data_IF_970880510250
#
_entry.id   IF_970880510250
#
_cell.length_a   1.000
_cell.length_b   1.000
_cell.length_c   1.000
_cell.angle_alpha   90.00
_cell.angle_beta   90.00
_cell.angle_gamma   90.00
#
_symmetry.space_group_name_H-M   'P 1'
#
loop_
_entity.id
_entity.type
_entity.pdbx_description
1 polymer ?
2 non-polymer ?
3 non-polymer ?
4 water ?
#
# COMPACT_ATOMS: atom_id res chain seq x y z
N UNK A 1 7.16 -13.06 12.88
CA UNK A 1 6.29 -12.32 13.82
C UNK A 1 4.94 -12.00 13.21
N UNK A 2 4.06 -11.43 14.03
CA UNK A 2 2.74 -11.03 13.59
C UNK A 2 2.63 -9.53 13.86
N UNK A 3 2.27 -8.77 12.84
CA UNK A 3 2.16 -7.32 12.98
C UNK A 3 0.74 -6.80 12.80
N UNK A 4 0.27 -6.04 13.78
CA UNK A 4 -1.08 -5.48 13.70
C UNK A 4 -1.06 -4.20 12.87
N UNK A 5 -2.24 -3.72 12.49
CA UNK A 5 -2.30 -2.53 11.64
C UNK A 5 -2.85 -1.27 12.29
N UNK A 6 -2.84 -1.22 13.62
CA UNK A 6 -3.33 -0.05 14.35
C UNK A 6 -2.46 1.14 13.95
N UNK A 7 -1.18 0.85 13.72
CA UNK A 7 -0.21 1.86 13.33
C UNK A 7 0.37 1.46 11.99
N UNK A 8 1.07 2.38 11.34
CA UNK A 8 1.70 2.05 10.07
C UNK A 8 2.69 0.94 10.38
N UNK A 9 2.67 -0.14 9.58
CA UNK A 9 3.59 -1.26 9.80
C UNK A 9 5.02 -0.90 9.39
N UNK A 10 5.76 -0.29 10.31
CA UNK A 10 7.14 0.10 10.04
C UNK A 10 8.13 -0.87 10.68
N UNK A 11 9.16 -1.23 9.93
CA UNK A 11 10.19 -2.13 10.43
C UNK A 11 11.57 -1.63 10.01
N UNK A 12 12.60 -2.20 10.61
CA UNK A 12 13.96 -1.81 10.29
C UNK A 12 14.50 -2.66 9.15
N UNK A 13 15.19 -2.00 8.23
CA UNK A 13 15.78 -2.71 7.12
C UNK A 13 17.24 -2.29 7.03
N UNK A 14 18.05 -3.13 6.41
CA UNK A 14 19.45 -2.80 6.22
C UNK A 14 19.75 -2.91 4.74
N UNK A 15 20.23 -1.82 4.16
CA UNK A 15 20.57 -1.80 2.74
C UNK A 15 21.81 -0.95 2.55
N UNK A 16 22.79 -1.50 1.84
CA UNK A 16 24.03 -0.78 1.61
C UNK A 16 24.71 -0.46 2.92
N UNK A 17 24.61 -1.38 3.88
CA UNK A 17 25.23 -1.17 5.17
C UNK A 17 24.50 -0.16 6.04
N UNK A 18 23.34 0.30 5.59
CA UNK A 18 22.58 1.27 6.37
C UNK A 18 21.24 0.77 6.91
N UNK A 19 20.94 1.18 8.14
CA UNK A 19 19.70 0.81 8.79
C UNK A 19 18.67 1.91 8.54
N UNK A 20 17.49 1.53 8.07
CA UNK A 20 16.43 2.49 7.79
C UNK A 20 15.07 1.94 8.19
N UNK A 21 14.10 2.83 8.37
CA UNK A 21 12.74 2.44 8.73
C UNK A 21 11.95 2.28 7.44
N UNK A 22 11.22 1.17 7.30
CA UNK A 22 10.46 0.95 6.08
C UNK A 22 9.04 0.48 6.34
N UNK A 23 8.17 0.82 5.42
CA UNK A 23 6.78 0.47 5.53
C UNK A 23 6.45 -0.83 4.79
N UNK A 24 5.88 -1.82 5.49
CA UNK A 24 5.51 -3.06 4.79
C UNK A 24 4.22 -2.74 4.03
N UNK A 25 4.30 -2.69 2.71
CA UNK A 25 3.15 -2.30 1.90
C UNK A 25 2.63 -3.33 0.90
N UNK A 26 1.59 -4.07 1.27
CA UNK A 26 1.02 -5.08 0.37
C UNK A 26 0.42 -4.46 -0.88
N UNK A 27 0.17 -3.15 -0.84
CA UNK A 27 -0.41 -2.47 -1.98
C UNK A 27 0.61 -2.04 -3.03
N UNK A 28 1.89 -2.08 -2.68
CA UNK A 28 2.95 -1.69 -3.62
C UNK A 28 3.48 -2.90 -4.40
N UNK A 29 3.53 -2.78 -5.72
CA UNK A 29 4.04 -3.88 -6.54
C UNK A 29 5.56 -3.91 -6.48
N UNK A 30 6.15 -2.73 -6.28
CA UNK A 30 7.61 -2.60 -6.22
C UNK A 30 8.04 -2.04 -4.87
N UNK A 31 9.36 -1.96 -4.70
CA UNK A 31 9.96 -1.43 -3.48
C UNK A 31 10.54 -0.06 -3.84
N UNK A 32 10.24 0.94 -3.03
CA UNK A 32 10.72 2.30 -3.29
C UNK A 32 11.41 2.91 -2.09
N UNK A 33 12.64 3.38 -2.30
CA UNK A 33 13.40 3.97 -1.21
C UNK A 33 13.68 5.44 -1.44
N UNK A 34 13.82 6.17 -0.34
CA UNK A 34 14.11 7.60 -0.40
C UNK A 34 15.47 7.80 -1.04
N UNK A 35 15.64 8.94 -1.70
CA UNK A 35 16.88 9.25 -2.39
C UNK A 35 18.14 8.86 -1.59
N UNK A 36 19.03 8.13 -2.24
CA UNK A 36 20.28 7.71 -1.62
C UNK A 36 21.27 7.36 -2.72
N UNK A 37 22.56 7.51 -2.43
CA UNK A 37 23.59 7.27 -3.44
C UNK A 37 24.15 5.86 -3.54
N UNK A 38 23.32 4.92 -3.99
CA UNK A 38 23.77 3.54 -4.16
C UNK A 38 24.73 3.41 -5.33
N UNK A 39 25.75 2.55 -5.18
CA UNK A 39 26.71 2.35 -6.26
C UNK A 39 26.12 1.35 -7.25
N UNK A 40 26.67 1.31 -8.46
CA UNK A 40 26.17 0.38 -9.45
C UNK A 40 25.44 1.08 -10.58
N UNK A 41 25.16 0.33 -11.63
CA UNK A 41 24.46 0.88 -12.78
C UNK A 41 22.95 0.80 -12.52
N UNK A 42 22.19 1.66 -13.19
CA UNK A 42 20.74 1.69 -13.02
C UNK A 42 20.04 2.16 -14.29
N UNK A 43 18.72 1.96 -14.34
CA UNK A 43 17.93 2.38 -15.49
C UNK A 43 16.84 3.33 -15.03
N UNK A 44 16.48 4.32 -15.86
CA UNK A 44 15.44 5.27 -15.49
C UNK A 44 14.09 4.57 -15.56
N UNK A 45 13.14 5.01 -14.75
CA UNK A 45 11.82 4.42 -14.75
C UNK A 45 10.78 5.33 -14.10
N UNK A 46 9.54 5.17 -14.54
CA UNK A 46 8.42 5.95 -14.03
C UNK A 46 7.49 4.99 -13.30
N UNK A 47 7.06 5.36 -12.10
CA UNK A 47 6.11 4.54 -11.34
C UNK A 47 4.98 5.45 -10.89
N UNK A 48 3.76 4.93 -10.94
CA UNK A 48 2.62 5.73 -10.55
C UNK A 48 2.04 5.38 -9.20
N UNK A 49 1.65 6.40 -8.46
CA UNK A 49 1.04 6.18 -7.17
C UNK A 49 -0.29 6.91 -7.17
N UNK A 50 -0.82 7.18 -5.98
CA UNK A 50 -2.11 7.86 -5.84
C UNK A 50 -2.26 9.15 -6.64
N UNK A 51 -1.34 10.08 -6.45
CA UNK A 51 -1.44 11.35 -7.14
C UNK A 51 -0.52 11.58 -8.33
N UNK A 52 -0.26 10.53 -9.10
CA UNK A 52 0.59 10.67 -10.27
C UNK A 52 1.82 9.79 -10.37
N UNK A 53 2.72 10.16 -11.27
CA UNK A 53 3.95 9.43 -11.51
C UNK A 53 5.18 10.19 -11.03
N UNK A 54 6.18 9.46 -10.56
CA UNK A 54 7.42 10.07 -10.13
C UNK A 54 8.54 9.34 -10.87
N UNK A 55 9.60 10.07 -11.20
CA UNK A 55 10.73 9.49 -11.90
C UNK A 55 11.66 8.87 -10.87
N UNK A 56 12.11 7.64 -11.13
CA UNK A 56 13.01 6.96 -10.19
C UNK A 56 14.13 6.18 -10.87
N UNK A 57 15.11 5.76 -10.07
CA UNK A 57 16.23 5.00 -10.58
C UNK A 57 16.13 3.54 -10.13
N UNK A 58 16.20 2.64 -11.09
CA UNK A 58 16.08 1.22 -10.82
C UNK A 58 17.39 0.47 -10.66
N UNK A 59 17.60 -0.09 -9.46
CA UNK A 59 18.79 -0.88 -9.17
C UNK A 59 18.39 -2.34 -9.01
N UNK A 60 19.02 -3.25 -9.75
CA UNK A 60 18.70 -4.67 -9.65
C UNK A 60 19.62 -5.43 -8.70
N UNK A 61 19.20 -6.65 -8.36
CA UNK A 61 19.95 -7.54 -7.48
C UNK A 61 20.59 -6.86 -6.28
N UNK A 62 19.82 -6.04 -5.58
CA UNK A 62 20.35 -5.35 -4.41
C UNK A 62 20.04 -6.18 -3.16
N UNK A 63 21.07 -6.49 -2.35
CA UNK A 63 20.88 -7.27 -1.13
C UNK A 63 20.20 -6.39 -0.09
N UNK A 64 19.17 -6.92 0.56
CA UNK A 64 18.48 -6.14 1.56
C UNK A 64 17.98 -7.03 2.68
N UNK A 65 18.03 -6.51 3.89
CA UNK A 65 17.56 -7.26 5.04
C UNK A 65 16.32 -6.57 5.63
N UNK A 66 15.32 -7.38 5.96
CA UNK A 66 14.07 -6.90 6.52
C UNK A 66 13.81 -7.69 7.79
N UNK A 67 13.97 -7.04 8.94
CA UNK A 67 13.76 -7.71 10.23
C UNK A 67 14.53 -9.00 10.30
N UNK A 68 15.83 -8.93 10.04
CA UNK A 68 16.65 -10.12 10.11
C UNK A 68 16.38 -11.15 9.03
N UNK A 69 15.49 -10.84 8.09
CA UNK A 69 15.22 -11.78 7.01
C UNK A 69 15.91 -11.27 5.76
N UNK A 70 16.87 -12.03 5.26
CA UNK A 70 17.63 -11.64 4.08
C UNK A 70 16.84 -11.81 2.79
N UNK A 71 17.03 -10.86 1.89
CA UNK A 71 16.36 -10.89 0.60
C UNK A 71 17.20 -10.11 -0.39
N UNK A 72 16.91 -10.28 -1.67
CA UNK A 72 17.65 -9.59 -2.71
C UNK A 72 16.75 -9.41 -3.93
N UNK A 73 16.74 -8.20 -4.46
CA UNK A 73 15.90 -7.95 -5.61
C UNK A 73 16.03 -6.55 -6.15
N UNK A 74 15.01 -6.14 -6.89
CA UNK A 74 14.97 -4.83 -7.51
C UNK A 74 14.48 -3.77 -6.54
N UNK A 75 15.13 -2.62 -6.57
CA UNK A 75 14.76 -1.50 -5.71
C UNK A 75 14.77 -0.23 -6.52
N UNK A 76 13.73 0.58 -6.33
CA UNK A 76 13.62 1.85 -7.03
C UNK A 76 14.03 2.95 -6.05
N UNK A 77 14.75 3.95 -6.55
CA UNK A 77 15.20 5.05 -5.71
C UNK A 77 14.72 6.38 -6.28
N UNK A 78 14.06 7.17 -5.44
CA UNK A 78 13.55 8.44 -5.89
C UNK A 78 13.01 9.27 -4.75
N UNK A 79 12.43 10.44 -5.06
CA UNK A 79 11.87 11.33 -4.04
C UNK A 79 10.54 10.84 -3.48
N UNK A 80 10.60 9.76 -2.70
CA UNK A 80 9.41 9.21 -2.07
C UNK A 80 9.42 9.73 -0.64
N UNK A 81 8.25 10.12 -0.12
CA UNK A 81 8.17 10.63 1.25
C UNK A 81 8.55 9.60 2.29
N UNK A 82 8.46 8.32 1.92
CA UNK A 82 8.80 7.26 2.85
C UNK A 82 9.33 6.02 2.15
N UNK A 83 10.07 5.21 2.88
CA UNK A 83 10.60 3.98 2.32
C UNK A 83 9.48 2.96 2.26
N UNK A 84 9.43 2.22 1.16
CA UNK A 84 8.36 1.24 0.95
C UNK A 84 8.84 -0.12 0.47
N UNK A 85 8.52 -1.16 1.22
CA UNK A 85 8.89 -2.51 0.82
C UNK A 85 7.67 -3.10 0.10
N UNK A 86 7.82 -3.33 -1.20
CA UNK A 86 6.72 -3.88 -1.98
C UNK A 86 6.64 -5.40 -2.01
N UNK A 87 5.69 -5.91 -2.78
CA UNK A 87 5.48 -7.34 -2.89
C UNK A 87 6.66 -8.13 -3.44
N UNK A 88 7.44 -7.52 -4.33
CA UNK A 88 8.58 -8.23 -4.90
C UNK A 88 9.52 -8.72 -3.79
N UNK A 89 9.60 -7.99 -2.69
CA UNK A 89 10.45 -8.40 -1.58
C UNK A 89 9.68 -9.11 -0.48
N UNK A 90 8.41 -8.75 -0.30
CA UNK A 90 7.60 -9.39 0.75
C UNK A 90 7.46 -10.89 0.53
N UNK A 91 7.31 -11.29 -0.73
CA UNK A 91 7.20 -12.71 -1.07
C UNK A 91 8.47 -13.47 -0.69
N UNK A 92 9.62 -12.82 -0.83
CA UNK A 92 10.88 -13.46 -0.51
C UNK A 92 11.00 -13.84 0.97
N UNK A 93 10.39 -13.06 1.85
CA UNK A 93 10.46 -13.36 3.27
C UNK A 93 9.22 -14.10 3.78
N UNK A 94 8.48 -14.69 2.85
CA UNK A 94 7.29 -15.45 3.20
C UNK A 94 6.22 -14.69 3.95
N UNK A 95 6.06 -13.41 3.63
CA UNK A 95 5.06 -12.59 4.30
C UNK A 95 3.67 -12.84 3.73
N UNK A 96 2.70 -12.99 4.63
CA UNK A 96 1.31 -13.22 4.22
C UNK A 96 0.37 -12.26 4.94
N UNK A 97 -0.83 -12.15 4.39
CA UNK A 97 -1.87 -11.30 4.94
C UNK A 97 -2.84 -12.29 5.56
N UNK A 98 -3.26 -12.06 6.80
CA UNK A 98 -4.18 -12.99 7.44
C UNK A 98 -5.33 -12.36 8.21
N UNK A 99 -6.51 -12.94 8.04
CA UNK A 99 -7.71 -12.50 8.74
C UNK A 99 -8.75 -13.62 8.72
N UNK B 1 -8.90 -15.98 5.95
CA UNK B 1 -8.03 -16.75 5.03
C UNK B 1 -6.60 -16.24 5.06
N UNK B 2 -5.68 -17.03 4.51
CA UNK B 2 -4.28 -16.63 4.45
C UNK B 2 -3.99 -16.27 2.99
N UNK B 3 -3.49 -15.06 2.77
CA UNK B 3 -3.20 -14.60 1.43
C UNK B 3 -1.72 -14.39 1.16
N UNK B 4 -1.20 -15.06 0.13
CA UNK B 4 0.20 -14.92 -0.24
C UNK B 4 0.31 -13.68 -1.13
N UNK B 5 1.53 -13.22 -1.39
CA UNK B 5 1.68 -12.00 -2.16
C UNK B 5 2.38 -12.09 -3.52
N UNK B 6 2.27 -13.24 -4.17
CA UNK B 6 2.87 -13.42 -5.48
C UNK B 6 2.04 -12.68 -6.50
N UNK B 7 0.80 -12.40 -6.12
CA UNK B 7 -0.12 -11.66 -6.96
C UNK B 7 -0.71 -10.55 -6.10
N UNK B 8 -1.23 -9.51 -6.75
CA UNK B 8 -1.83 -8.42 -6.01
C UNK B 8 -2.92 -8.98 -5.09
N UNK B 9 -2.96 -8.51 -3.84
CA UNK B 9 -3.99 -9.03 -2.94
C UNK B 9 -5.35 -8.38 -3.20
N UNK B 10 -6.05 -8.88 -4.21
CA UNK B 10 -7.37 -8.36 -4.57
C UNK B 10 -8.50 -9.17 -3.96
N UNK B 11 -9.57 -8.49 -3.57
CA UNK B 11 -10.72 -9.16 -2.99
C UNK B 11 -11.99 -8.49 -3.45
N UNK B 12 -13.10 -9.20 -3.31
CA UNK B 12 -14.38 -8.66 -3.71
C UNK B 12 -15.02 -7.98 -2.51
N UNK B 13 -15.59 -6.81 -2.73
CA UNK B 13 -16.25 -6.09 -1.66
C UNK B 13 -17.68 -5.79 -2.08
N UNK B 14 -18.55 -5.63 -1.09
CA UNK B 14 -19.95 -5.33 -1.35
C UNK B 14 -20.19 -3.99 -0.69
N UNK B 15 -20.53 -3.00 -1.50
CA UNK B 15 -20.76 -1.67 -0.97
C UNK B 15 -22.01 -1.10 -1.61
N UNK B 16 -23.03 -0.88 -0.78
CA UNK B 16 -24.28 -0.34 -1.27
C UNK B 16 -25.02 -1.24 -2.24
N UNK B 17 -25.00 -2.55 -1.99
CA UNK B 17 -25.69 -3.48 -2.87
C UNK B 17 -24.96 -3.62 -4.19
N UNK B 18 -23.73 -3.14 -4.22
CA UNK B 18 -22.91 -3.17 -5.42
C UNK B 18 -21.63 -3.98 -5.16
N UNK B 19 -21.27 -4.86 -6.10
CA UNK B 19 -20.05 -5.64 -5.95
C UNK B 19 -18.89 -4.89 -6.61
N UNK B 20 -17.70 -5.06 -6.06
CA UNK B 20 -16.52 -4.40 -6.58
C UNK B 20 -15.27 -5.15 -6.18
N UNK B 21 -14.16 -4.80 -6.82
CA UNK B 21 -12.88 -5.44 -6.55
C UNK B 21 -11.99 -4.40 -5.86
N UNK B 22 -11.22 -4.84 -4.87
CA UNK B 22 -10.34 -3.92 -4.15
C UNK B 22 -9.02 -4.57 -3.78
N UNK B 23 -8.04 -3.72 -3.50
CA UNK B 23 -6.70 -4.18 -3.13
C UNK B 23 -6.49 -4.04 -1.61
N UNK B 24 -6.04 -5.11 -0.95
CA UNK B 24 -5.77 -5.05 0.49
C UNK B 24 -4.44 -4.31 0.60
N UNK B 25 -4.50 -3.09 1.11
CA UNK B 25 -3.32 -2.24 1.14
C UNK B 25 -2.86 -1.75 2.51
N UNK B 26 -1.84 -2.40 3.06
CA UNK B 26 -1.33 -2.02 4.37
C UNK B 26 -0.57 -0.70 4.41
N UNK B 27 -0.15 -0.20 3.26
CA UNK B 27 0.57 1.07 3.21
C UNK B 27 -0.38 2.26 3.12
N UNK B 28 -1.67 1.98 3.03
CA UNK B 28 -2.66 3.05 2.94
C UNK B 28 -3.30 3.28 4.31
N UNK B 29 -3.30 4.53 4.78
CA UNK B 29 -3.90 4.84 6.08
C UNK B 29 -5.41 4.75 5.97
N UNK B 30 -5.93 5.23 4.85
CA UNK B 30 -7.36 5.23 4.63
C UNK B 30 -7.79 4.40 3.44
N UNK B 31 -9.11 4.35 3.25
CA UNK B 31 -9.74 3.59 2.18
C UNK B 31 -10.29 4.50 1.08
N UNK B 32 -9.86 4.25 -0.15
CA UNK B 32 -10.32 5.07 -1.27
C UNK B 32 -10.87 4.23 -2.40
N UNK B 33 -12.06 4.60 -2.86
CA UNK B 33 -12.70 3.89 -3.94
C UNK B 33 -12.84 4.80 -5.14
N UNK B 34 -12.92 4.20 -6.32
CA UNK B 34 -13.07 4.97 -7.55
C UNK B 34 -14.36 5.78 -7.45
N UNK B 35 -14.47 6.83 -8.26
CA UNK B 35 -15.65 7.68 -8.23
C UNK B 35 -16.92 6.85 -8.40
N UNK B 36 -17.88 7.06 -7.51
CA UNK B 36 -19.14 6.34 -7.56
C UNK B 36 -20.14 7.08 -6.69
N UNK B 37 -21.40 6.66 -6.75
CA UNK B 37 -22.42 7.30 -5.95
C UNK B 37 -22.65 6.57 -4.64
N UNK B 38 -22.69 7.33 -3.57
CA UNK B 38 -22.92 6.79 -2.25
C UNK B 38 -23.91 7.71 -1.56
N UNK B 39 -24.88 7.13 -0.84
CA UNK B 39 -25.88 7.94 -0.14
C UNK B 39 -25.26 8.69 1.04
N UNK B 40 -25.97 9.70 1.52
CA UNK B 40 -25.47 10.47 2.64
C UNK B 40 -24.68 11.70 2.25
N UNK B 41 -24.34 12.49 3.26
CA UNK B 41 -23.57 13.71 3.07
C UNK B 41 -22.08 13.41 3.06
N UNK B 42 -21.33 14.17 2.28
CA UNK B 42 -19.89 13.98 2.19
C UNK B 42 -19.17 15.31 2.38
N UNK B 43 -17.96 15.25 2.94
CA UNK B 43 -17.18 16.45 3.15
C UNK B 43 -15.93 16.38 2.28
N UNK B 44 -15.50 17.52 1.72
CA UNK B 44 -14.31 17.54 0.87
C UNK B 44 -13.07 17.26 1.70
N UNK B 45 -12.13 16.51 1.13
CA UNK B 45 -10.90 16.20 1.82
C UNK B 45 -9.78 16.00 0.80
N UNK B 46 -8.54 16.07 1.27
CA UNK B 46 -7.39 15.87 0.41
C UNK B 46 -6.44 14.87 1.02
N UNK B 47 -5.96 13.93 0.21
CA UNK B 47 -5.03 12.92 0.67
C UNK B 47 -3.83 12.88 -0.27
N UNK B 48 -2.66 12.60 0.29
CA UNK B 48 -1.47 12.54 -0.53
C UNK B 48 -0.87 11.16 -0.59
N UNK B 49 -0.15 10.91 -1.68
CA UNK B 49 0.51 9.63 -1.86
C UNK B 49 1.73 9.93 -2.70
N UNK B 50 2.27 8.88 -3.31
CA UNK B 50 3.41 9.04 -4.19
C UNK B 50 2.78 9.69 -5.41
N UNK B 51 3.43 10.72 -5.93
CA UNK B 51 2.89 11.40 -7.08
C UNK B 51 2.29 12.72 -6.63
N UNK B 52 1.69 12.74 -5.45
CA UNK B 52 1.11 13.98 -4.96
C UNK B 52 -0.19 13.84 -4.21
N UNK B 53 -0.95 14.93 -4.15
CA UNK B 53 -2.23 14.97 -3.46
C UNK B 53 -3.41 14.99 -4.43
N UNK B 54 -4.55 14.48 -3.98
CA UNK B 54 -5.76 14.48 -4.80
C UNK B 54 -6.92 14.91 -3.92
N UNK B 55 -8.02 15.32 -4.55
CA UNK B 55 -9.20 15.74 -3.81
C UNK B 55 -10.17 14.57 -3.79
N UNK B 56 -10.74 14.29 -2.62
CA UNK B 56 -11.69 13.20 -2.50
C UNK B 56 -12.89 13.61 -1.65
N UNK B 57 -13.94 12.80 -1.72
CA UNK B 57 -15.16 13.05 -0.95
C UNK B 57 -15.10 12.09 0.22
N UNK B 58 -15.43 12.57 1.41
CA UNK B 58 -15.38 11.72 2.59
C UNK B 58 -16.75 11.28 3.10
N UNK B 59 -16.99 9.98 3.11
CA UNK B 59 -18.25 9.47 3.63
C UNK B 59 -17.96 8.76 4.95
N UNK B 60 -18.75 9.06 5.97
CA UNK B 60 -18.55 8.44 7.28
C UNK B 60 -19.54 7.32 7.58
N UNK B 61 -19.17 6.43 8.49
CA UNK B 61 -20.00 5.30 8.90
C UNK B 61 -20.67 4.54 7.76
N UNK B 62 -19.89 4.15 6.77
CA UNK B 62 -20.44 3.40 5.65
C UNK B 62 -20.25 1.90 5.86
N UNK B 63 -21.33 1.12 5.73
CA UNK B 63 -21.28 -0.33 5.90
C UNK B 63 -20.65 -0.94 4.66
N UNK B 64 -19.64 -1.78 4.85
CA UNK B 64 -18.98 -2.40 3.72
C UNK B 64 -18.57 -3.82 4.08
N UNK B 65 -18.80 -4.73 3.15
CA UNK B 65 -18.49 -6.13 3.34
C UNK B 65 -17.21 -6.45 2.57
N UNK B 66 -16.21 -6.93 3.27
CA UNK B 66 -14.93 -7.25 2.65
C UNK B 66 -14.63 -8.73 2.73
N UNK B 67 -14.71 -9.40 1.59
CA UNK B 67 -14.43 -10.82 1.53
C UNK B 67 -15.22 -11.56 2.61
N UNK B 68 -16.48 -11.17 2.79
CA UNK B 68 -17.33 -11.82 3.77
C UNK B 68 -17.42 -11.22 5.16
N UNK B 69 -16.44 -10.40 5.54
CA UNK B 69 -16.44 -9.80 6.87
C UNK B 69 -16.99 -8.38 6.86
N UNK B 70 -17.87 -8.09 7.81
CA UNK B 70 -18.49 -6.78 7.90
C UNK B 70 -17.62 -5.71 8.54
N UNK B 71 -17.78 -4.48 8.05
CA UNK B 71 -17.04 -3.35 8.56
C UNK B 71 -17.90 -2.11 8.38
N UNK B 72 -17.66 -1.10 9.21
CA UNK B 72 -18.40 0.16 9.13
C UNK B 72 -17.42 1.27 9.49
N UNK B 73 -17.06 2.07 8.50
CA UNK B 73 -16.12 3.14 8.75
C UNK B 73 -16.06 4.16 7.64
N UNK B 74 -15.06 5.03 7.71
CA UNK B 74 -14.88 6.08 6.72
C UNK B 74 -14.44 5.57 5.36
N UNK B 75 -15.12 6.04 4.33
CA UNK B 75 -14.79 5.66 2.96
C UNK B 75 -14.58 6.94 2.13
N UNK B 76 -13.45 7.00 1.43
CA UNK B 76 -13.14 8.15 0.59
C UNK B 76 -13.38 7.78 -0.88
N UNK B 77 -13.94 8.71 -1.64
CA UNK B 77 -14.21 8.47 -3.04
C UNK B 77 -13.58 9.56 -3.89
N UNK B 78 -12.88 9.16 -4.94
CA UNK B 78 -12.23 10.14 -5.79
C UNK B 78 -11.47 9.51 -6.93
N UNK B 79 -10.69 10.30 -7.68
CA UNK B 79 -9.90 9.83 -8.82
C UNK B 79 -8.68 8.97 -8.47
N UNK B 80 -8.92 7.85 -7.80
CA UNK B 80 -7.83 6.95 -7.43
C UNK B 80 -7.65 5.95 -8.57
N UNK B 81 -6.40 5.55 -8.85
CA UNK B 81 -6.15 4.59 -9.93
C UNK B 81 -6.75 3.21 -9.69
N UNK B 82 -7.08 2.90 -8.44
CA UNK B 82 -7.65 1.59 -8.11
C UNK B 82 -8.31 1.61 -6.72
N UNK B 83 -9.29 0.73 -6.49
CA UNK B 83 -9.95 0.68 -5.18
C UNK B 83 -8.99 0.11 -4.15
N UNK B 84 -8.82 0.83 -3.05
CA UNK B 84 -7.91 0.42 -1.99
C UNK B 84 -8.60 0.33 -0.63
N UNK B 85 -8.33 -0.75 0.10
CA UNK B 85 -8.89 -0.93 1.42
C UNK B 85 -7.74 -0.61 2.37
N UNK B 86 -7.88 0.48 3.11
CA UNK B 86 -6.84 0.90 4.03
C UNK B 86 -6.88 0.28 5.40
N UNK B 87 -5.93 0.70 6.24
CA UNK B 87 -5.82 0.20 7.61
C UNK B 87 -7.05 0.48 8.47
N UNK B 88 -7.78 1.56 8.19
CA UNK B 88 -8.95 1.87 8.99
C UNK B 88 -9.98 0.74 8.93
N UNK B 89 -10.07 0.05 7.80
CA UNK B 89 -11.02 -1.05 7.69
C UNK B 89 -10.34 -2.39 7.90
N UNK B 90 -9.05 -2.46 7.58
CA UNK B 90 -8.31 -3.71 7.76
C UNK B 90 -8.30 -4.12 9.22
N UNK B 91 -8.17 -3.13 10.11
CA UNK B 91 -8.16 -3.43 11.53
C UNK B 91 -9.54 -3.91 11.97
N UNK B 92 -10.60 -3.40 11.34
CA UNK B 92 -11.95 -3.81 11.72
C UNK B 92 -12.20 -5.29 11.48
N UNK B 93 -11.54 -5.84 10.47
CA UNK B 93 -11.71 -7.25 10.17
C UNK B 93 -10.60 -8.14 10.73
N UNK B 94 -9.81 -7.60 11.65
CA UNK B 94 -8.74 -8.37 12.27
C UNK B 94 -7.61 -8.81 11.35
N UNK B 95 -7.26 -7.95 10.40
CA UNK B 95 -6.21 -8.28 9.45
C UNK B 95 -4.81 -8.03 10.04
N UNK B 96 -3.89 -8.96 9.78
CA UNK B 96 -2.51 -8.84 10.25
C UNK B 96 -1.51 -9.28 9.18
N UNK B 97 -0.26 -8.89 9.35
CA UNK B 97 0.80 -9.30 8.45
C UNK B 97 1.59 -10.35 9.22
N UNK B 98 1.95 -11.43 8.54
CA UNK B 98 2.69 -12.50 9.18
C UNK B 98 3.86 -13.01 8.34
N UNK B 99 4.92 -13.42 9.02
CA UNK B 99 6.09 -14.00 8.36
C UNK B 99 7.09 -14.45 9.41
X LIG C 1 7.60 -16.21 15.48
X LIG C 1 8.54 -15.15 15.23
X LIG C 1 8.13 -17.39 15.77
X LIG C 1 6.15 -15.90 15.83
X LIG D 1 0.45 5.49 12.49
X LIG D 1 -0.55 4.54 12.09
X LIG D 1 0.00 6.58 13.12
X LIG D 1 1.92 5.09 12.58
X LIG E 1 25.17 -4.74 2.98
X LIG E 1 24.47 -3.72 3.72
X LIG E 1 24.82 -6.01 3.23
X LIG E 1 26.41 -4.41 2.16
X LIG F 1 -12.79 -17.34 6.02
X LIG F 1 -11.79 -17.70 6.98
X LIG F 1 -13.36 -16.14 6.15
X LIG F 1 -12.98 -18.17 4.75
X LIG G 1 -1.73 2.31 -6.26
X LIG G 1 -0.30 2.76 -6.03
X LIG G 1 0.47 2.07 -4.91
X LIG G 1 1.82 2.71 -4.88
X LIG G 1 1.95 3.84 -4.37
X LIG G 1 2.83 2.02 -5.42
X LIG G 1 4.25 2.34 -5.55
X LIG G 1 4.97 1.18 -6.28
X LIG G 1 4.90 2.47 -4.31
X LIG G 1 4.53 3.56 -6.36
X LIG G 1 -0.45 2.30 -3.68
X LIG G 1 -1.89 1.90 -3.81
X LIG G 1 -2.48 2.52 -5.06
X LIG G 1 0.04 1.68 -2.42
X LIG G 1 0.04 2.67 -1.31
X LIG G 1 0.13 1.69 -0.31
X LIG G 1 1.23 3.60 -1.07
X LIG G 1 1.21 4.63 0.08
X LIG G 1 2.58 5.45 0.10
X LIG G 1 2.60 6.49 1.23
X LIG G 1 2.40 6.10 2.64
X LIG G 1 2.41 7.11 3.66
X LIG G 1 2.61 8.52 3.28
X LIG G 1 2.80 8.88 1.89
X LIG G 1 2.79 7.87 0.88
X LIG G 1 0.05 5.67 -0.08
X LIG G 1 -0.40 6.09 -1.21
X LIG G 1 -0.39 6.09 1.09
X LIG G 1 -1.43 7.08 1.27
X LIG G 1 -1.47 7.61 2.69
X LIG G 1 -1.22 6.57 3.63
X LIG G 1 -2.83 8.25 2.83
X LIG G 1 -3.83 7.44 2.05
X LIG G 1 -5.21 7.25 2.04
X LIG G 1 -5.76 6.33 1.08
X LIG G 1 -4.90 5.63 0.13
X LIG G 1 -3.51 5.82 0.13
X LIG G 1 -2.89 6.68 1.03
X LIG G 1 -2.39 2.99 -7.39
X LIG G 1 -1.76 2.88 -8.78
X LIG G 1 -1.63 1.63 -9.48
X LIG G 1 -1.03 1.49 -10.80
X LIG G 1 -0.56 2.74 -11.37
X LIG G 1 -0.65 4.02 -10.72
X LIG G 1 -1.26 4.08 -9.40
X LIG G 1 3.96 4.80 0.09
#
# INVERSE_FOLDING_TARGET
>A
PQITLWKRPLVTIRIGGQLKEALLDTGADDTVLEEMNLPGRWKPKMIGGIGGFIKVRQYDQIPIEICGHKAIGTVLVGPTPTNVIGRNLLTQIGCTLNF
>B
PQITLWKRPLVTIRIGGQLKEALLDTGADDTVLEEMNLPGRWKPKMIGGIGGFIKVRQYDQIPIEICGHKAIGTVLVGPTPTNVIGRNLLTQIGCTLNF
>C hetero
1 ACT C O OXT CH3
>D hetero
1 ACT C O OXT CH3
>E hetero
1 ACT C O OXT CH3
>F hetero
1 ACT C O OXT CH3
>G hetero
1 XN1 N1 C1 C2 C3 O1 N2 C4 C5 C6 C7 N3 C8 C9 C10 C11 O2 C12 C13 C14 C15 C16 C17 C18 C19 C20 C21 O3 N4 C22 C23 O4 C24 C25 C26 C27 C28 C29 C30 C31 C32 C33 N5 C34 C35 C36 C37
#
